data_IF_414625290908
#
_entry.id   IF_414625290908
#
_cell.length_a   1.000
_cell.length_b   1.000
_cell.length_c   1.000
_cell.angle_alpha   90.00
_cell.angle_beta   90.00
_cell.angle_gamma   90.00
#
_symmetry.space_group_name_H-M   'P 1'
#
loop_
_entity.id
_entity.type
_entity.pdbx_description
1 polymer ?
#
# COMPACT_ATOMS: atom_id res chain seq x y z
N UNK A 1 16.31 42.41 14.53
CA UNK A 1 17.36 42.47 13.19
C UNK A 1 17.07 40.97 12.83
N UNK A 2 15.97 40.60 11.98
CA UNK A 2 16.73 40.27 10.34
C UNK A 2 17.08 38.79 10.30
N UNK A 3 16.48 37.51 10.36
CA UNK A 3 15.88 37.18 8.92
C UNK A 3 16.65 36.65 8.06
N UNK A 4 16.41 35.70 7.58
CA UNK A 4 16.91 34.71 6.05
C UNK A 4 18.33 34.01 6.04
N UNK A 5 17.54 32.74 6.92
CA UNK A 5 17.71 31.06 6.27
C UNK A 5 16.75 29.98 6.08
N UNK A 6 15.43 30.57 5.36
CA UNK A 6 14.98 30.27 4.32
C UNK A 6 16.29 29.82 3.06
N UNK A 7 16.27 28.51 3.54
CA UNK A 7 16.90 27.29 2.77
C UNK A 7 15.42 26.18 3.38
N UNK A 8 14.52 26.65 3.79
CA UNK A 8 13.57 25.33 3.18
C UNK A 8 13.06 25.59 1.73
N UNK A 9 13.80 25.62 1.02
CA UNK A 9 13.05 25.94 -0.29
C UNK A 9 12.75 24.62 -0.69
N UNK A 10 11.66 24.59 -0.82
CA UNK A 10 10.47 24.07 -1.21
C UNK A 10 10.73 22.02 -1.96
N UNK A 11 10.86 21.49 -0.59
CA UNK A 11 10.40 20.13 -0.74
C UNK A 11 8.93 19.66 -1.67
N UNK A 12 9.36 19.39 -2.78
CA UNK A 12 8.02 19.45 -3.67
C UNK A 12 7.02 18.82 -2.81
N UNK A 13 5.89 19.12 -3.35
CA UNK A 13 4.56 18.44 -2.41
C UNK A 13 4.26 17.18 -3.65
N UNK A 14 5.51 16.04 -2.84
CA UNK A 14 5.25 14.54 -3.52
C UNK A 14 6.21 14.20 -2.55
N UNK A 15 5.12 13.77 -1.28
CA UNK A 15 5.56 12.95 -0.41
C UNK A 15 5.69 11.35 -0.77
N UNK A 16 6.64 11.24 0.12
CA UNK A 16 6.95 9.51 0.34
C UNK A 16 5.69 8.79 0.27
N UNK A 17 5.02 7.72 0.02
CA UNK A 17 3.56 7.03 0.25
C UNK A 17 4.38 5.72 0.85
N UNK A 18 3.75 5.46 2.16
CA UNK A 18 4.55 4.05 2.44
C UNK A 18 2.79 3.16 2.75
N UNK A 19 2.75 1.82 1.85
CA UNK A 19 1.46 1.19 2.26
C UNK A 19 1.88 -0.76 1.99
N UNK A 20 1.20 -0.80 3.27
CA UNK A 20 1.39 -2.56 2.99
C UNK A 20 0.35 -2.96 2.87
N UNK A 21 0.54 -3.99 1.96
CA UNK A 21 -0.79 -4.65 1.22
C UNK A 21 -0.63 -6.21 1.31
N UNK A 22 -1.93 -6.66 2.11
CA UNK A 22 -2.09 -8.25 2.21
C UNK A 22 -3.28 -8.96 1.27
N UNK A 23 -2.71 -10.14 1.29
CA UNK A 23 -4.07 -10.53 0.65
C UNK A 23 -4.23 -11.96 1.23
N UNK A 24 -5.45 -12.44 1.80
CA UNK A 24 -5.73 -13.83 2.06
C UNK A 24 -5.47 -15.08 1.22
N UNK A 25 -5.17 -15.83 2.14
CA UNK A 25 -5.01 -17.58 2.12
C UNK A 25 -3.44 -17.30 1.61
N UNK A 26 -2.79 -18.70 1.35
CA UNK A 26 -1.86 -19.33 2.07
C UNK A 26 -0.91 -18.76 0.94
N UNK A 27 0.06 -18.45 0.76
CA UNK A 27 1.29 -17.86 -0.12
C UNK A 27 0.51 -15.98 -1.23
N UNK A 28 -0.79 -15.78 -0.26
CA UNK A 28 -1.48 -14.62 -1.62
C UNK A 28 -0.90 -13.61 -1.52
N UNK A 29 -0.18 -13.12 -0.34
CA UNK A 29 1.14 -12.00 -0.46
C UNK A 29 2.43 -11.99 -0.64
N UNK A 30 3.16 -13.45 -0.97
CA UNK A 30 3.98 -14.05 -1.73
C UNK A 30 4.02 -13.90 -3.24
N UNK A 31 2.54 -14.27 -3.88
CA UNK A 31 2.35 -14.13 -5.23
C UNK A 31 2.20 -12.87 -5.75
N UNK A 32 1.69 -11.79 -5.14
CA UNK A 32 1.49 -10.70 -5.00
C UNK A 32 2.75 -9.79 -5.40
N UNK A 33 3.60 -10.21 -3.94
CA UNK A 33 5.01 -9.58 -4.52
C UNK A 33 6.13 -9.98 -5.37
N UNK A 34 5.54 -11.11 -5.50
CA UNK A 34 5.68 -11.60 -7.40
C UNK A 34 5.20 -10.73 -8.80
N UNK A 35 4.22 -10.45 -8.76
CA UNK A 35 3.71 -10.31 -9.78
C UNK A 35 3.87 -8.68 -9.64
N UNK A 36 3.99 -8.02 -8.77
CA UNK A 36 4.29 -6.56 -8.57
C UNK A 36 5.54 -6.52 -9.00
N UNK A 37 6.76 -7.31 -8.17
CA UNK A 37 7.98 -6.99 -8.85
C UNK A 37 8.21 -6.81 -10.26
N UNK A 38 7.22 -7.61 -11.03
CA UNK A 38 7.56 -7.56 -12.42
C UNK A 38 7.38 -6.37 -13.64
N UNK A 39 6.25 -5.28 -12.69
CA UNK A 39 5.80 -4.54 -12.82
C UNK A 39 7.28 -3.05 -13.18
N UNK A 40 7.64 -2.85 -14.43
CA UNK A 40 8.93 -2.31 -14.23
C UNK A 40 8.24 -0.93 -13.79
N UNK A 41 7.28 -0.29 -13.89
CA UNK A 41 6.86 1.45 -13.21
C UNK A 41 7.32 0.85 -11.75
N UNK A 42 6.34 0.13 -11.76
CA UNK A 42 6.73 -0.02 -9.52
C UNK A 42 8.01 -0.18 -9.23
N UNK A 43 9.01 -0.76 -10.03
CA UNK A 43 10.27 -1.29 -10.04
C UNK A 43 11.28 0.21 -9.93
N UNK A 44 10.87 1.23 -10.52
CA UNK A 44 11.06 2.29 -10.89
C UNK A 44 10.93 3.59 -10.03
N UNK A 45 9.55 3.53 -9.15
CA UNK A 45 8.72 4.56 -8.80
C UNK A 45 8.60 4.10 -7.25
N UNK A 46 9.16 2.57 -6.93
CA UNK A 46 9.06 2.45 -5.63
C UNK A 46 9.79 1.60 -5.09
N UNK A 47 9.94 1.25 -3.61
CA UNK A 47 10.81 -0.16 -2.96
C UNK A 47 9.98 -0.46 -2.45
N UNK A 48 10.02 -2.16 -2.62
CA UNK A 48 9.52 -3.13 -1.94
C UNK A 48 9.75 -4.08 -1.27
N UNK A 49 9.22 -4.31 -0.46
CA UNK A 49 9.79 -5.32 0.40
C UNK A 49 8.54 -6.59 1.30
N UNK A 50 9.18 -7.68 1.45
CA UNK A 50 8.32 -8.55 2.08
C UNK A 50 8.18 -8.44 3.48
N UNK A 51 6.99 -8.51 4.14
CA UNK A 51 6.34 -8.45 5.79
C UNK A 51 6.37 -9.83 5.91
N UNK A 52 7.58 -10.47 6.41
CA UNK A 52 7.10 -11.32 7.48
C UNK A 52 6.75 -11.37 8.93
N UNK A 53 5.72 -12.07 9.23
CA UNK A 53 5.42 -11.98 10.85
C UNK A 53 6.31 -13.37 11.63
N UNK A 54 7.13 -13.17 12.24
CA UNK A 54 7.55 -14.40 12.89
C UNK A 54 6.81 -14.51 14.03
N UNK A 55 6.06 -15.89 13.53
CA UNK A 55 5.77 -16.83 14.56
C UNK A 55 6.22 -16.83 15.68
N UNK A 56 4.93 -17.39 16.84
CA UNK A 56 5.76 -17.85 18.12
C UNK A 56 6.65 -19.48 17.39
N UNK A 57 7.53 -19.04 19.11
CA UNK A 57 8.62 -20.08 18.64
C UNK A 57 7.49 -21.74 18.99
N UNK A 58 7.39 -22.25 17.49
CA UNK A 58 6.99 -23.58 17.92
C UNK A 58 6.46 -23.90 16.27
N UNK A 59 5.72 -22.72 15.38
CA UNK A 59 5.21 -23.01 14.51
C UNK A 59 6.15 -22.57 13.50
N UNK A 60 6.48 -23.67 12.33
CA UNK A 60 7.48 -24.01 11.32
C UNK A 60 7.10 -22.75 10.22
N UNK A 61 8.07 -21.77 10.05
CA UNK A 61 8.21 -20.44 9.25
C UNK A 61 7.28 -19.92 9.42
N UNK A 62 7.63 -18.42 9.44
CA UNK A 62 7.01 -17.12 9.09
C UNK A 62 6.09 -16.84 8.19
N UNK A 63 4.87 -16.44 8.18
CA UNK A 63 3.79 -16.68 7.25
C UNK A 63 4.26 -15.13 6.39
N UNK A 64 4.41 -15.12 5.40
CA UNK A 64 4.47 -14.01 4.21
C UNK A 64 3.04 -13.56 4.55
N UNK A 65 2.87 -12.13 5.52
CA UNK A 65 1.72 -11.88 5.59
C UNK A 65 1.43 -10.28 4.53
N UNK A 66 2.10 -9.68 4.42
CA UNK A 66 2.16 -8.63 3.54
C UNK A 66 2.96 -8.33 2.83
N UNK A 67 2.94 -7.62 1.66
CA UNK A 67 4.38 -6.52 0.95
C UNK A 67 4.27 -5.09 1.40
N UNK A 68 5.14 -4.52 2.14
CA UNK A 68 5.96 -3.18 2.09
C UNK A 68 6.01 -2.47 0.86
N UNK A 69 5.23 -1.37 0.42
CA UNK A 69 5.42 -0.90 -0.67
C UNK A 69 5.48 0.73 -0.33
N UNK A 70 7.22 1.56 -0.35
CA UNK A 70 7.69 2.92 -0.66
C UNK A 70 7.51 3.39 -2.03
N UNK A 71 6.84 4.53 -2.19
CA UNK A 71 6.58 4.74 -3.14
C UNK A 71 7.11 6.71 -3.34
N UNK A 72 7.57 6.37 -3.83
CA UNK A 72 8.14 8.19 -4.31
C UNK A 72 7.27 9.28 -4.52
N UNK A 73 6.00 9.19 -5.17
CA UNK A 73 5.53 10.06 -5.34
C UNK A 73 3.44 9.66 -4.63
N UNK A 74 2.48 10.35 -4.97
CA UNK A 74 1.69 10.03 -5.05
C UNK A 74 1.02 9.58 -6.23
N UNK A 75 1.08 9.89 -7.93
CA UNK A 75 1.37 9.51 -9.05
C UNK A 75 1.50 7.86 -9.08
N UNK A 76 2.55 7.48 -8.41
CA UNK A 76 2.52 6.10 -8.39
C UNK A 76 1.75 5.44 -7.71
N UNK A 77 1.14 5.54 -6.53
CA UNK A 77 -0.32 5.28 -6.12
C UNK A 77 -1.11 4.50 -6.84
N UNK A 78 -1.08 5.58 -8.09
CA UNK A 78 -2.34 4.76 -9.13
C UNK A 78 -1.86 3.67 -9.82
N UNK A 79 -0.72 3.43 -10.19
CA UNK A 79 0.40 2.33 -11.11
C UNK A 79 -0.10 1.34 -10.09
N UNK A 80 0.53 1.16 -8.53
CA UNK A 80 0.04 0.71 -7.74
C UNK A 80 -1.07 -0.45 -7.13
N UNK A 81 -2.13 0.77 -7.51
CA UNK A 81 -3.82 0.14 -6.84
C UNK A 81 -4.27 -0.65 -8.71
N UNK A 82 -4.16 0.04 -9.62
CA UNK A 82 -4.03 -0.50 -11.02
C UNK A 82 -3.53 -1.59 -11.25
N UNK A 83 -2.21 -1.99 -10.53
CA UNK A 83 -1.34 -3.15 -10.71
C UNK A 83 -2.02 -4.75 -9.98
N UNK A 84 -2.29 -4.11 -8.63
CA UNK A 84 -3.27 -4.55 -7.95
C UNK A 84 -4.74 -5.63 -8.09
N UNK A 85 -5.12 -4.21 -8.42
CA UNK A 85 -6.51 -5.08 -9.14
C UNK A 85 -6.55 -5.41 -10.73
N UNK A 86 -5.28 -5.44 -11.80
CA UNK A 86 -5.10 -6.17 -12.70
C UNK A 86 -4.94 -7.68 -12.10
N UNK A 87 -3.80 -7.69 -10.80
CA UNK A 87 -3.27 -8.99 -10.39
C UNK A 87 -4.45 -9.57 -9.81
N UNK A 88 -5.94 -8.97 -9.00
CA UNK A 88 -7.19 -9.64 -8.43
C UNK A 88 -8.14 -9.99 -9.71
N UNK A 89 -8.18 -9.36 -10.61
CA UNK A 89 -8.32 -9.77 -11.84
C UNK A 89 -8.62 -10.76 -12.58
N UNK A 90 -7.16 -10.91 -12.77
CA UNK A 90 -6.14 -12.14 -13.77
C UNK A 90 -6.88 -13.68 -12.56
N UNK A 91 -7.56 -13.65 -11.64
CA UNK A 91 -8.05 -14.69 -10.92
C UNK A 91 -9.17 -14.89 -10.55
N UNK A 92 -9.90 -14.51 -10.93
CA UNK A 92 -11.59 -14.70 -11.29
C UNK A 92 -11.51 -16.02 -11.17
N UNK A 93 -12.20 -15.91 -10.03
CA UNK A 93 -12.44 -17.77 -9.19
C UNK A 93 -12.89 -16.91 -8.13
N UNK A 94 -13.80 -18.03 -6.99
CA UNK A 94 -14.27 -18.10 -6.03
C UNK A 94 -12.97 -18.31 -4.36
N UNK A 95 -11.79 -18.34 -5.10
CA UNK A 95 -10.57 -18.20 -4.29
C UNK A 95 -9.81 -17.11 -4.54
N UNK A 96 -9.91 -15.73 -5.31
CA UNK A 96 -9.21 -14.95 -4.55
C UNK A 96 -9.59 -14.06 -3.44
N UNK A 97 -8.77 -14.34 -2.45
CA UNK A 97 -8.74 -13.89 -0.89
C UNK A 97 -8.86 -12.43 -0.80
N UNK A 98 -9.73 -11.85 0.51
CA UNK A 98 -9.81 -10.34 0.29
C UNK A 98 -8.45 -10.01 -0.02
N UNK A 99 -8.20 -8.55 -0.64
CA UNK A 99 -7.16 -7.47 -0.20
C UNK A 99 -7.35 -6.31 0.60
N UNK A 100 -6.44 -6.31 1.41
CA UNK A 100 -6.35 -4.94 2.39
C UNK A 100 -5.06 -4.19 2.29
N UNK A 101 -5.15 -3.46 1.80
CA UNK A 101 -4.67 -2.02 1.90
C UNK A 101 -4.74 -1.26 2.64
N UNK A 102 -3.36 -1.07 3.43
CA UNK A 102 -3.33 -0.05 5.32
C UNK A 102 -1.74 1.14 4.29
N UNK A 103 -2.35 2.48 4.63
CA UNK A 103 -1.38 3.81 4.88
C UNK A 103 -1.97 4.41 5.72
N UNK A 104 -0.93 5.27 6.71
CA UNK A 104 -0.80 6.17 7.32
C UNK A 104 -2.24 5.76 8.68
N UNK A 105 -2.45 4.37 8.96
CA UNK A 105 -3.47 4.31 9.95
C UNK A 105 -5.25 4.21 9.19
N UNK A 106 -4.83 3.96 7.48
CA UNK A 106 -6.16 4.12 6.72
C UNK A 106 -5.70 2.78 6.79
N UNK A 107 -7.06 1.68 6.58
CA UNK A 107 -7.46 0.24 5.90
C UNK A 107 -8.36 0.68 5.07
N UNK A 108 -8.26 0.04 4.03
CA UNK A 108 -9.42 -0.12 2.89
C UNK A 108 -8.96 -1.38 2.71
N UNK A 109 -10.15 -2.77 3.31
CA UNK A 109 -10.04 -3.73 2.49
C UNK A 109 -11.23 -4.09 1.67
N UNK A 110 -11.09 -4.96 0.28
CA UNK A 110 -11.79 -5.27 -0.95
C UNK A 110 -11.63 -6.87 -0.38
N UNK A 111 -13.19 -7.16 -0.22
CA UNK A 111 -13.84 -8.69 -0.21
C UNK A 111 -13.77 -9.81 -1.96
N UNK A 112 -14.08 -10.33 -1.86
CA UNK A 112 -14.20 -11.33 -3.22
C UNK A 112 -15.23 -10.87 -3.27
N UNK A 113 -15.51 -11.18 -4.91
CA UNK A 113 -16.23 -10.68 -5.62
C UNK A 113 -17.12 -8.90 -6.00
N UNK A 114 -16.32 -8.12 -4.52
CA UNK A 114 -16.12 -6.42 -4.87
C UNK A 114 -15.89 -6.22 -6.22
N UNK A 115 -16.57 -5.36 -6.70
CA UNK A 115 -16.31 -4.02 -7.84
C UNK A 115 -15.73 -3.08 -7.02
N UNK A 116 -14.77 -2.77 -7.08
CA UNK A 116 -13.91 -1.26 -6.93
C UNK A 116 -13.31 -0.63 -7.67
N UNK A 117 -13.45 0.49 -7.85
CA UNK A 117 -12.17 1.28 -9.01
C UNK A 117 -11.83 1.60 -8.63
N UNK A 118 -10.13 1.64 -8.93
CA UNK A 118 -9.35 2.38 -8.87
C UNK A 118 -9.06 3.62 -7.76
N UNK A 119 -9.69 5.15 -8.20
CA UNK A 119 -9.99 5.84 -8.36
C UNK A 119 -10.55 6.19 -6.53
N UNK A 120 -11.58 5.13 -6.24
CA UNK A 120 -12.21 5.09 -5.10
C UNK A 120 -11.17 4.71 -3.89
N UNK A 121 -10.40 3.49 -4.04
CA UNK A 121 -9.14 3.26 -3.44
C UNK A 121 -8.28 4.60 -2.99
N UNK A 122 -7.86 4.99 -4.46
CA UNK A 122 -6.99 6.34 -3.79
C UNK A 122 -7.53 7.46 -3.20
N UNK A 123 -8.35 7.79 -3.30
CA UNK A 123 -9.29 8.75 -2.98
C UNK A 123 -9.50 8.05 -0.98
N UNK A 124 -9.94 7.14 -0.59
CA UNK A 124 -10.04 6.44 0.53
C UNK A 124 -9.11 6.54 1.20
N UNK A 125 -7.33 6.13 0.42
CA UNK A 125 -5.97 6.26 0.98
C UNK A 125 -5.84 7.67 1.30
N UNK A 126 -5.85 8.52 0.07
CA UNK A 126 -5.52 9.33 0.68
C UNK A 126 -6.54 10.64 1.42
N UNK A 127 -8.04 10.28 1.53
CA UNK A 127 -8.73 10.73 2.07
C UNK A 127 -8.10 10.90 4.11
N UNK A 128 -8.10 9.53 4.57
CA UNK A 128 -7.23 9.28 5.48
C UNK A 128 -6.04 10.23 6.36
N UNK A 129 -5.24 9.98 5.26
CA UNK A 129 -3.86 10.60 5.49
C UNK A 129 -4.19 12.42 6.16
N UNK A 130 -5.63 12.95 5.59
CA UNK A 130 -5.77 14.30 5.80
C UNK A 130 -6.35 14.12 7.27
N UNK A 131 -6.48 13.01 8.14
CA UNK A 131 -7.47 12.96 9.23
C UNK A 131 -6.76 12.90 10.71
N UNK A 132 -5.31 13.53 10.61
CA UNK A 132 -4.86 13.54 11.60
C UNK A 132 -4.75 15.07 12.23
N UNK A 133 -5.64 16.17 11.91
CA UNK A 133 -5.76 17.72 12.88
C UNK A 133 -6.55 17.61 13.49
N UNK A 134 -7.73 17.00 14.29
CA UNK A 134 -8.28 17.37 15.51
C UNK A 134 -8.90 16.74 16.25
N UNK A 135 -7.87 16.13 17.49
CA UNK A 135 -7.84 15.79 18.47
C UNK A 135 -6.76 16.73 19.49
N UNK A 136 -6.75 18.03 18.84
CA UNK A 136 -6.43 18.87 20.74
C UNK A 136 -7.22 19.66 20.92
N UNK A 137 -8.72 19.44 21.37
CA UNK A 137 -8.89 20.08 22.54
C UNK A 137 -8.68 19.67 23.81
N UNK A 138 -8.35 20.27 24.63
CA UNK A 138 -8.97 21.77 25.15
C UNK A 138 -8.70 21.19 26.81
#
# INVERSE_FOLDING_TARGET
MKSADEAQKTTMNGGTVELRIGVDGEGGSATLYRWLARDPDLAYQGRMSPVVTPTSPGEQGGTFEAVNVILANVAALGSLVVAVLTYRSTRRGNSSGSIRFESQGVVVTIEPGTQVSAEEIIARLSDGAGGEQETRQS
#
